data_IF_603292612321
#
_entry.id   IF_603292612321
#
_cell.length_a   1.000
_cell.length_b   1.000
_cell.length_c   1.000
_cell.angle_alpha   90.00
_cell.angle_beta   90.00
_cell.angle_gamma   90.00
#
_symmetry.space_group_name_H-M   'P 1'
#
loop_
_entity.id
_entity.type
_entity.pdbx_description
1 polymer ?
#
# COMPACT_ATOMS: atom_id res chain seq x y z
N UNK A 1 -1.06 -50.48 -74.83
CA UNK A 1 -1.19 -48.61 -74.96
C UNK A 1 -1.78 -48.87 -73.39
N UNK A 2 -1.36 -48.73 -72.20
CA UNK A 2 -1.72 -49.31 -70.99
C UNK A 2 -1.78 -47.33 -70.30
N UNK A 3 -3.19 -47.54 -69.86
CA UNK A 3 -4.16 -46.52 -69.16
C UNK A 3 -3.15 -47.11 -67.38
N UNK A 4 -2.80 -46.20 -67.00
CA UNK A 4 -2.31 -46.44 -65.64
C UNK A 4 -3.64 -45.96 -64.37
N UNK A 5 -3.92 -46.24 -63.54
CA UNK A 5 -4.84 -46.35 -62.88
C UNK A 5 -4.49 -45.61 -61.41
N UNK A 6 -5.43 -44.05 -61.23
CA UNK A 6 -4.84 -43.15 -60.27
C UNK A 6 -5.80 -43.49 -59.03
N UNK A 7 -4.65 -43.39 -57.87
CA UNK A 7 -4.53 -43.61 -56.69
C UNK A 7 -5.49 -42.70 -55.86
N UNK A 8 -6.88 -42.63 -55.66
CA UNK A 8 -7.73 -41.90 -54.74
C UNK A 8 -7.37 -41.78 -53.21
N UNK A 9 -6.68 -41.16 -52.60
CA UNK A 9 -6.42 -40.36 -51.55
C UNK A 9 -7.44 -40.38 -50.56
N UNK A 10 -7.70 -40.98 -49.45
CA UNK A 10 -9.14 -40.71 -48.71
C UNK A 10 -8.97 -39.47 -48.00
N UNK A 11 -10.55 -39.13 -48.06
CA UNK A 11 -10.88 -37.93 -47.71
C UNK A 11 -10.75 -38.11 -46.07
N UNK A 12 -9.82 -36.99 -45.82
CA UNK A 12 -9.64 -36.41 -44.29
C UNK A 12 -11.49 -35.68 -43.95
N UNK A 13 -12.25 -36.29 -43.27
CA UNK A 13 -13.34 -35.97 -42.59
C UNK A 13 -12.50 -34.20 -42.11
N UNK A 14 -14.21 -33.20 -42.24
CA UNK A 14 -14.02 -31.89 -41.49
C UNK A 14 -14.93 -32.21 -40.42
N UNK A 15 -13.71 -32.62 -39.27
CA UNK A 15 -14.46 -32.75 -37.93
C UNK A 15 -13.02 -31.52 -37.47
N UNK A 16 -14.05 -30.30 -36.58
CA UNK A 16 -12.94 -29.78 -35.95
C UNK A 16 -12.66 -28.47 -36.45
N UNK A 17 -13.26 -27.57 -37.35
CA UNK A 17 -13.31 -26.58 -37.29
C UNK A 17 -13.92 -25.56 -36.09
N UNK A 18 -13.52 -25.92 -34.93
CA UNK A 18 -13.51 -25.16 -33.71
C UNK A 18 -13.52 -23.78 -34.32
N UNK A 19 -14.44 -22.86 -34.46
CA UNK A 19 -14.81 -21.34 -34.30
C UNK A 19 -13.66 -20.82 -33.49
N UNK A 20 -12.38 -20.72 -33.72
CA UNK A 20 -11.65 -19.66 -32.76
C UNK A 20 -11.88 -18.21 -32.82
N UNK A 21 -13.07 -18.16 -31.92
CA UNK A 21 -13.29 -16.20 -31.91
C UNK A 21 -12.25 -15.70 -31.11
N UNK A 22 -11.83 -15.23 -32.07
CA UNK A 22 -10.88 -14.16 -31.40
C UNK A 22 -11.03 -13.64 -30.40
N UNK A 23 -10.33 -14.07 -29.13
CA UNK A 23 -10.83 -13.41 -27.66
C UNK A 23 -10.44 -12.09 -27.78
N UNK A 24 -11.32 -11.09 -27.23
CA UNK A 24 -11.34 -9.60 -26.77
C UNK A 24 -11.15 -9.30 -25.80
N UNK A 25 -10.19 -8.13 -25.72
CA UNK A 25 -9.99 -7.59 -24.45
C UNK A 25 -9.84 -5.62 -24.71
N UNK A 26 -10.71 -5.74 -23.53
CA UNK A 26 -10.54 -3.98 -23.49
C UNK A 26 -9.35 -3.43 -22.58
N UNK A 27 -8.67 -2.50 -23.20
CA UNK A 27 -7.40 -1.90 -22.18
C UNK A 27 -8.20 -0.43 -22.15
N UNK A 28 -8.27 -0.21 -20.71
CA UNK A 28 -8.26 1.66 -20.64
C UNK A 28 -7.30 2.02 -19.47
N UNK A 29 -6.79 3.05 -20.37
CA UNK A 29 -6.23 3.76 -19.72
C UNK A 29 -6.13 5.12 -19.91
N UNK A 30 -5.81 5.96 -19.27
CA UNK A 30 -5.02 7.47 -20.00
C UNK A 30 -3.56 8.00 -20.71
N UNK A 31 -2.83 6.54 -19.82
CA UNK A 31 -1.74 6.65 -20.81
C UNK A 31 -1.42 5.91 -22.23
N UNK A 32 -1.29 7.00 -23.47
CA UNK A 32 -1.47 6.48 -24.88
C UNK A 32 -0.04 5.51 -24.79
N UNK A 33 0.93 5.66 -24.29
CA UNK A 33 2.34 5.01 -23.99
C UNK A 33 1.75 3.26 -23.93
N UNK A 34 1.50 3.26 -22.47
CA UNK A 34 0.89 2.03 -21.68
C UNK A 34 -0.14 1.63 -22.32
N UNK A 35 -0.86 2.28 -22.53
CA UNK A 35 -2.26 1.39 -23.70
C UNK A 35 -1.52 0.51 -24.97
N UNK A 36 -0.52 1.36 -25.76
CA UNK A 36 0.30 0.91 -27.14
C UNK A 36 0.98 -0.32 -26.51
N UNK A 37 1.73 -0.36 -25.50
CA UNK A 37 2.84 -1.34 -25.17
C UNK A 37 1.71 -2.94 -24.93
N UNK A 38 0.87 -2.47 -23.85
CA UNK A 38 0.00 -3.34 -23.43
C UNK A 38 -0.84 -4.22 -24.56
N UNK A 39 -1.48 -3.01 -25.47
CA UNK A 39 -1.63 -3.54 -26.88
C UNK A 39 -1.09 -4.63 -27.61
N UNK A 40 0.05 -3.80 -28.28
CA UNK A 40 1.49 -4.51 -28.59
C UNK A 40 1.16 -6.34 -28.28
N UNK A 41 1.72 -6.29 -26.77
CA UNK A 41 2.07 -7.51 -25.90
C UNK A 41 0.67 -9.13 -26.17
N UNK A 42 -0.35 -8.26 -26.03
CA UNK A 42 -1.66 -8.63 -25.89
C UNK A 42 -2.31 -9.34 -27.45
N UNK A 43 -1.84 -8.11 -28.54
CA UNK A 43 -1.72 -9.32 -29.93
C UNK A 43 -1.17 -9.84 -30.08
N UNK A 44 0.48 -9.89 -29.87
CA UNK A 44 1.29 -11.37 -29.66
C UNK A 44 0.56 -12.41 -29.43
N UNK A 45 -0.33 -12.20 -28.14
CA UNK A 45 -0.97 -13.44 -27.38
C UNK A 45 -1.87 -13.89 -28.32
N UNK A 46 -2.44 -13.53 -29.57
CA UNK A 46 -3.42 -13.57 -30.37
C UNK A 46 -4.69 -13.00 -29.58
N UNK A 47 -5.11 -11.59 -29.24
CA UNK A 47 -5.85 -11.30 -28.18
C UNK A 47 -6.37 -10.40 -29.59
N UNK A 48 -7.81 -9.61 -29.26
CA UNK A 48 -8.77 -8.56 -29.92
C UNK A 48 -8.11 -7.90 -29.00
N UNK A 49 -7.34 -6.27 -29.37
CA UNK A 49 -7.51 -5.46 -28.65
C UNK A 49 -7.93 -3.94 -28.71
N UNK A 50 -9.16 -3.77 -27.86
CA UNK A 50 -9.96 -2.67 -28.15
C UNK A 50 -9.41 -1.70 -26.98
N UNK A 51 -8.72 -0.50 -27.41
CA UNK A 51 -8.33 0.85 -26.41
C UNK A 51 -9.36 1.70 -26.52
N UNK A 52 -9.15 1.99 -25.04
CA UNK A 52 -10.06 3.12 -24.33
C UNK A 52 -8.88 4.08 -24.00
N UNK A 53 -9.19 5.27 -24.06
CA UNK A 53 -8.46 6.60 -23.08
C UNK A 53 -9.42 7.22 -21.89
N UNK A 54 -10.46 6.88 -21.65
CA UNK A 54 -11.14 7.30 -20.66
C UNK A 54 -12.40 6.43 -20.62
N UNK A 55 -13.26 5.94 -19.30
CA UNK A 55 -14.28 5.41 -19.34
C UNK A 55 -15.36 5.67 -19.51
N UNK A 56 -15.90 6.84 -20.76
CA UNK A 56 -17.09 7.14 -21.72
C UNK A 56 -16.46 5.84 -22.78
N UNK A 57 -15.65 6.21 -23.17
CA UNK A 57 -14.67 5.72 -24.70
C UNK A 57 -14.75 3.90 -24.22
N UNK A 58 -14.93 3.43 -22.89
CA UNK A 58 -14.56 2.27 -22.40
C UNK A 58 -15.69 1.58 -22.56
N UNK A 59 -16.76 2.50 -22.48
CA UNK A 59 -18.38 2.37 -22.09
C UNK A 59 -18.74 1.94 -23.16
N UNK A 60 -19.15 2.89 -24.75
CA UNK A 60 -19.18 2.52 -25.24
C UNK A 60 -18.80 1.36 -26.28
N UNK A 61 -17.56 1.15 -26.22
CA UNK A 61 -16.65 -0.07 -27.13
C UNK A 61 -17.48 -1.37 -26.42
N UNK A 62 -17.48 -1.42 -25.29
CA UNK A 62 -17.77 -3.00 -24.14
C UNK A 62 -19.48 -3.06 -24.35
N UNK A 63 -20.52 -1.53 -24.97
CA UNK A 63 -21.17 -1.70 -25.09
C UNK A 63 -22.13 -2.47 -26.61
N UNK A 64 -21.39 -2.28 -27.41
CA UNK A 64 -21.21 -2.65 -29.20
C UNK A 64 -20.80 -4.36 -29.42
N UNK A 65 -19.44 -4.45 -28.39
CA UNK A 65 -18.59 -5.42 -28.61
C UNK A 65 -18.49 -6.39 -27.94
N UNK A 66 -18.89 -8.33 -27.17
CA UNK A 66 -18.49 -8.63 -26.17
C UNK A 66 -17.18 -9.09 -25.54
N UNK A 67 -17.17 -8.81 -24.75
CA UNK A 67 -15.40 -8.51 -23.56
C UNK A 67 -15.23 -9.67 -23.42
N UNK A 68 -14.39 -10.90 -23.42
CA UNK A 68 -13.81 -11.43 -21.95
C UNK A 68 -12.65 -11.22 -21.00
N UNK A 69 -12.05 -9.61 -21.16
CA UNK A 69 -11.01 -9.58 -20.14
C UNK A 69 -11.15 -7.63 -20.65
N UNK A 70 -10.71 -7.47 -19.31
CA UNK A 70 -11.11 -5.65 -19.07
C UNK A 70 -9.81 -5.10 -18.37
N UNK A 71 -8.57 -4.64 -18.93
CA UNK A 71 -7.58 -4.43 -17.83
C UNK A 71 -7.96 -2.67 -17.87
N UNK A 72 -8.35 -2.38 -16.55
CA UNK A 72 -8.47 -1.03 -16.30
C UNK A 72 -6.97 -0.98 -15.39
N UNK A 73 -6.97 1.33 -15.50
CA UNK A 73 -5.93 1.42 -14.70
C UNK A 73 -6.37 2.03 -13.32
N UNK A 74 -5.61 2.11 -12.59
CA UNK A 74 -6.37 2.43 -11.44
C UNK A 74 -6.88 4.34 -10.81
N UNK A 75 -6.86 4.48 -12.20
CA UNK A 75 -7.63 5.88 -11.85
C UNK A 75 -8.19 6.43 -13.58
N UNK A 76 -8.94 7.01 -13.82
CA UNK A 76 -9.74 7.30 -15.10
C UNK A 76 -10.49 8.77 -14.63
N UNK A 77 -10.05 9.43 -15.71
CA UNK A 77 -10.32 11.19 -15.83
C UNK A 77 -11.85 11.60 -15.18
N UNK A 78 -12.62 10.54 -16.44
CA UNK A 78 -14.29 11.10 -16.30
C UNK A 78 -15.08 10.15 -15.53
N UNK A 79 -14.47 9.07 -14.81
CA UNK A 79 -15.78 8.22 -14.13
C UNK A 79 -15.31 8.12 -12.75
N UNK A 80 -16.33 7.67 -11.78
CA UNK A 80 -16.00 7.41 -10.16
C UNK A 80 -15.43 5.56 -10.55
N UNK A 81 -14.32 4.87 -10.18
CA UNK A 81 -14.64 3.64 -10.93
C UNK A 81 -15.03 2.77 -10.02
N UNK A 82 -15.07 2.59 -8.91
CA UNK A 82 -16.36 1.76 -8.33
C UNK A 82 -17.60 1.53 -9.27
N UNK A 83 -18.48 2.82 -9.93
CA UNK A 83 -19.30 2.97 -10.43
C UNK A 83 -18.96 2.43 -11.90
N UNK A 84 -18.32 2.95 -12.52
CA UNK A 84 -17.62 2.37 -13.49
C UNK A 84 -17.60 0.57 -13.83
N UNK A 85 -16.76 0.03 -12.58
CA UNK A 85 -16.67 -1.28 -12.32
C UNK A 85 -17.85 -2.37 -12.23
N UNK A 86 -18.95 -1.36 -11.90
CA UNK A 86 -20.11 -2.29 -10.79
C UNK A 86 -21.08 -2.18 -12.24
N UNK A 87 -21.19 -1.71 -13.17
CA UNK A 87 -21.86 -1.62 -13.94
C UNK A 87 -20.98 -1.98 -15.51
N UNK A 88 -19.98 -2.28 -15.80
CA UNK A 88 -19.14 -3.15 -16.60
C UNK A 88 -19.67 -4.57 -16.16
N UNK A 89 -19.60 -4.73 -14.80
CA UNK A 89 -20.14 -6.07 -13.91
C UNK A 89 -21.18 -6.41 -14.95
N UNK A 90 -22.02 -5.52 -14.77
CA UNK A 90 -23.96 -6.45 -15.19
C UNK A 90 -23.74 -6.60 -16.51
N UNK A 91 -23.31 -5.75 -17.16
CA UNK A 91 -22.95 -6.04 -18.89
C UNK A 91 -22.34 -7.18 -19.33
N UNK A 92 -21.23 -7.33 -18.52
CA UNK A 92 -20.39 -8.41 -18.70
C UNK A 92 -19.75 -9.49 -17.41
N UNK A 93 -20.77 -10.33 -16.84
CA UNK A 93 -20.94 -11.06 -15.65
C UNK A 93 -19.90 -11.58 -15.39
N UNK A 94 -18.91 -12.36 -16.77
CA UNK A 94 -18.13 -13.22 -17.23
C UNK A 94 -16.82 -12.55 -17.83
N UNK A 95 -16.53 -11.44 -17.70
CA UNK A 95 -15.24 -10.85 -18.15
C UNK A 95 -14.53 -11.05 -17.30
N UNK A 96 -13.15 -11.35 -17.53
CA UNK A 96 -12.10 -11.25 -16.04
C UNK A 96 -12.09 -9.72 -15.99
N UNK A 97 -12.03 -8.70 -15.06
CA UNK A 97 -11.05 -7.38 -14.41
C UNK A 97 -10.32 -7.60 -13.85
N UNK A 98 -9.10 -6.60 -14.32
CA UNK A 98 -8.20 -6.76 -13.56
C UNK A 98 -7.12 -5.45 -13.47
N UNK A 99 -6.97 -4.52 -12.90
CA UNK A 99 -5.95 -3.08 -13.19
C UNK A 99 -4.86 -3.61 -13.80
N UNK A 100 -4.51 -2.66 -14.18
CA UNK A 100 -3.19 -2.41 -15.50
C UNK A 100 -1.81 -3.06 -14.75
N UNK A 101 -1.99 -2.33 -13.45
CA UNK A 101 -0.74 -3.04 -12.31
C UNK A 101 -0.80 -4.59 -12.20
N UNK A 102 -1.76 -5.17 -12.94
CA UNK A 102 -2.28 -6.63 -12.40
C UNK A 102 -2.91 -6.82 -11.32
N UNK A 103 -2.87 -5.98 -10.31
CA UNK A 103 -3.81 -6.57 -9.04
C UNK A 103 -5.01 -7.08 -9.57
N UNK A 104 -5.59 -7.16 -8.59
CA UNK A 104 -7.10 -8.03 -9.09
C UNK A 104 -8.80 -7.05 -8.73
N UNK A 105 -9.33 -7.28 -9.14
CA UNK A 105 -10.48 -6.12 -8.97
C UNK A 105 -11.67 -7.52 -8.26
N UNK A 106 -11.98 -6.97 -6.84
CA UNK A 106 -12.85 -8.11 -5.74
C UNK A 106 -13.57 -8.13 -6.40
N UNK A 107 -14.69 -9.32 -6.75
CA UNK A 107 -15.52 -10.11 -7.10
C UNK A 107 -15.65 -10.65 -8.33
N UNK A 108 -14.59 -10.19 -9.14
CA UNK A 108 -14.28 -10.62 -10.70
C UNK A 108 -14.13 -12.20 -10.95
N UNK A 109 -14.70 -12.46 -11.40
CA UNK A 109 -14.36 -14.05 -12.10
C UNK A 109 -13.40 -14.33 -12.85
N UNK A 110 -12.45 -15.29 -12.35
CA UNK A 110 -11.14 -16.01 -12.49
C UNK A 110 -11.39 -16.48 -13.86
N UNK A 111 -10.88 -16.11 -15.40
CA UNK A 111 -10.79 -16.74 -16.53
C UNK A 111 -9.59 -17.49 -16.62
N UNK A 112 -9.70 -18.54 -17.31
CA UNK A 112 -8.81 -19.43 -17.47
C UNK A 112 -7.75 -19.20 -18.27
N UNK A 113 -7.74 -17.69 -18.76
CA UNK A 113 -6.81 -16.84 -19.74
C UNK A 113 -6.35 -15.70 -18.75
N UNK A 114 -6.28 -15.84 -17.55
CA UNK A 114 -6.19 -14.99 -16.19
C UNK A 114 -4.15 -14.88 -16.88
N UNK A 115 -3.82 -15.88 -16.47
CA UNK A 115 -2.19 -16.00 -16.93
C UNK A 115 -1.77 -14.98 -17.66
N UNK A 116 -2.35 -15.56 -19.26
CA UNK A 116 -1.48 -15.10 -20.27
C UNK A 116 -1.94 -13.08 -19.95
N UNK A 117 -3.15 -12.57 -19.30
CA UNK A 117 -2.92 -11.34 -18.66
C UNK A 117 -2.37 -10.78 -18.44
N UNK A 118 -1.79 -11.20 -17.02
CA UNK A 118 -1.10 -10.76 -16.28
C UNK A 118 0.76 -11.21 -16.34
N UNK A 119 1.31 -12.03 -17.62
CA UNK A 119 2.15 -12.02 -18.36
C UNK A 119 2.20 -10.83 -19.43
N UNK A 120 1.22 -10.26 -19.83
CA UNK A 120 1.19 -8.99 -20.46
C UNK A 120 1.56 -8.12 -20.07
N UNK A 121 0.93 -7.85 -19.11
CA UNK A 121 1.07 -6.89 -17.79
C UNK A 121 2.37 -6.76 -17.74
N UNK A 122 3.00 -7.99 -17.02
CA UNK A 122 4.07 -8.09 -16.66
C UNK A 122 5.86 -7.26 -17.76
N UNK A 123 5.73 -8.06 -19.08
CA UNK A 123 6.64 -7.78 -20.24
C UNK A 123 6.03 -6.04 -20.95
N UNK A 124 4.80 -5.73 -20.26
CA UNK A 124 4.51 -4.31 -21.05
C UNK A 124 5.13 -3.42 -20.07
N UNK A 125 5.43 -3.40 -18.57
CA UNK A 125 5.71 -3.04 -17.41
C UNK A 125 7.52 -2.95 -17.52
N UNK A 126 7.66 -3.97 -18.01
CA UNK A 126 9.05 -4.33 -18.14
C UNK A 126 9.61 -3.48 -18.93
N UNK A 127 10.21 -2.03 -18.67
CA UNK A 127 10.85 -1.63 -19.73
C UNK A 127 12.20 -1.92 -20.36
N UNK A 128 13.08 -1.55 -21.69
CA UNK A 128 13.62 -1.89 -22.32
C UNK A 128 15.27 -1.84 -21.45
N UNK A 129 15.72 -2.78 -20.40
CA UNK A 129 16.95 -3.06 -19.94
C UNK A 129 17.20 -4.23 -21.03
N UNK A 130 18.09 -4.11 -21.63
CA UNK A 130 18.82 -5.11 -22.19
C UNK A 130 19.59 -5.89 -21.32
N UNK A 131 19.05 -7.25 -20.57
CA UNK A 131 19.23 -8.09 -19.86
C UNK A 131 19.22 -9.74 -20.56
N UNK A 132 17.90 -9.19 -21.42
CA UNK A 132 17.85 -10.92 -21.93
C UNK A 132 17.91 -11.33 -23.45
N UNK A 133 19.10 -10.21 -24.13
CA UNK A 133 19.80 -10.93 -25.27
C UNK A 133 20.75 -11.75 -24.92
N UNK A 134 21.35 -12.66 -24.48
CA UNK A 134 21.64 -13.43 -23.87
C UNK A 134 21.32 -15.14 -23.71
N UNK A 135 20.56 -15.58 -24.31
CA UNK A 135 20.23 -16.97 -24.20
C UNK A 135 21.49 -17.87 -24.24
N UNK A 136 22.13 -18.50 -23.70
CA UNK A 136 23.13 -19.20 -24.16
C UNK A 136 22.55 -20.37 -25.07
N UNK A 137 23.50 -20.62 -26.10
CA UNK A 137 23.21 -21.20 -26.94
C UNK A 137 23.11 -22.82 -26.69
N UNK A 138 22.17 -23.64 -26.27
CA UNK A 138 22.16 -24.44 -25.92
C UNK A 138 22.39 -25.61 -26.90
N UNK A 139 23.38 -25.99 -27.38
CA UNK A 139 24.53 -27.28 -28.03
C UNK A 139 25.95 -26.68 -27.28
N UNK A 140 25.98 -27.66 -26.55
CA UNK A 140 27.42 -28.49 -26.14
C UNK A 140 27.63 -28.65 -24.61
N UNK A 141 26.56 -28.98 -23.53
CA UNK A 141 26.77 -29.34 -22.59
C UNK A 141 25.95 -30.59 -21.85
N UNK A 142 25.07 -31.15 -22.72
CA UNK A 142 23.90 -31.85 -22.05
C UNK A 142 24.20 -33.34 -22.79
N UNK A 143 25.54 -33.95 -23.34
CA UNK A 143 25.46 -35.12 -23.77
C UNK A 143 26.50 -35.77 -22.97
N UNK A 144 27.36 -34.99 -21.93
CA UNK A 144 27.96 -35.85 -21.00
C UNK A 144 27.57 -36.75 -19.30
N UNK A 145 25.92 -35.84 -19.01
CA UNK A 145 25.69 -36.04 -17.72
C UNK A 145 24.29 -36.88 -18.04
N UNK A 146 24.05 -37.20 -19.32
CA UNK A 146 23.02 -38.69 -19.29
C UNK A 146 23.18 -39.88 -19.19
N UNK A 147 24.49 -40.44 -19.23
CA UNK A 147 25.08 -41.57 -19.14
C UNK A 147 25.58 -42.16 -17.39
N UNK A 148 25.29 -41.20 -16.58
CA UNK A 148 25.90 -41.86 -15.19
C UNK A 148 24.84 -42.40 -14.19
N UNK A 149 23.45 -41.96 -14.56
CA UNK A 149 22.49 -42.75 -13.63
C UNK A 149 21.58 -43.49 -14.18
N UNK A 150 21.85 -44.90 -14.40
CA UNK A 150 20.96 -45.33 -14.63
C UNK A 150 20.84 -46.57 -13.69
N UNK A 151 19.91 -46.84 -12.71
CA UNK A 151 20.05 -48.03 -11.73
C UNK A 151 19.40 -49.34 -12.19
N UNK A 152 20.36 -50.85 -12.28
CA UNK A 152 19.95 -51.96 -12.76
C UNK A 152 18.33 -52.05 -12.52
N UNK A 153 17.91 -53.03 -13.31
CA UNK A 153 16.43 -53.26 -13.47
C UNK A 153 16.41 -54.91 -12.78
N UNK A 154 15.67 -54.73 -11.44
CA UNK A 154 15.37 -55.61 -10.92
C UNK A 154 13.84 -56.45 -11.25
N UNK A 155 13.84 -57.70 -11.66
CA UNK A 155 12.77 -58.64 -12.02
C UNK A 155 12.27 -58.58 -10.60
N UNK A 156 11.01 -58.26 -11.17
CA UNK A 156 9.64 -58.74 -9.82
C UNK A 156 8.82 -59.64 -10.24
N UNK A 157 8.70 -60.93 -10.29
CA UNK A 157 7.72 -61.80 -10.39
C UNK A 157 6.47 -61.43 -10.47
N UNK A 158 6.00 -61.71 -11.25
CA UNK A 158 3.52 -61.74 -11.09
C UNK A 158 3.46 -62.35 -10.27
N UNK A 159 2.35 -62.02 -9.55
CA UNK A 159 1.54 -62.38 -8.88
C UNK A 159 0.12 -61.76 -9.10
N UNK A 160 -0.92 -62.76 -9.59
CA UNK A 160 -2.37 -62.40 -9.69
C UNK A 160 -2.68 -61.42 -8.80
N UNK A 161 -3.31 -60.24 -9.10
CA UNK A 161 -4.46 -59.92 -8.23
C UNK A 161 -5.93 -59.77 -8.63
N UNK A 162 -6.97 -59.98 -8.40
CA UNK A 162 -8.34 -60.60 -8.54
C UNK A 162 -8.56 -58.51 -9.53
N UNK A 163 -9.34 -58.88 -10.75
CA UNK A 163 -10.14 -58.07 -11.77
C UNK A 163 -10.65 -57.06 -10.92
N UNK A 164 -10.83 -56.30 -10.32
CA UNK A 164 -11.96 -54.56 -10.29
C UNK A 164 -12.46 -54.28 -11.30
N UNK A 165 -13.58 -54.21 -11.03
CA UNK A 165 -14.32 -53.14 -12.61
C UNK A 165 -14.58 -52.37 -12.63
N UNK A 166 -14.47 -51.34 -13.73
CA UNK A 166 -14.41 -49.74 -14.22
C UNK A 166 -15.16 -49.01 -13.07
N UNK A 167 -16.29 -49.80 -12.67
CA UNK A 167 -17.60 -49.40 -11.72
C UNK A 167 -16.61 -48.88 -10.11
N UNK A 168 -15.58 -49.89 -9.97
CA UNK A 168 -15.30 -49.79 -8.47
C UNK A 168 -13.98 -48.22 -8.31
N UNK A 169 -13.64 -48.17 -9.44
CA UNK A 169 -12.52 -47.76 -9.81
C UNK A 169 -12.88 -45.86 -9.53
N UNK A 170 -13.91 -46.06 -10.62
CA UNK A 170 -15.41 -44.49 -10.60
C UNK A 170 -15.11 -44.19 -9.18
N UNK A 171 -16.06 -45.14 -7.92
CA UNK A 171 -16.38 -44.70 -6.91
C UNK A 171 -15.11 -44.33 -5.90
N UNK A 172 -14.20 -44.71 -6.00
CA UNK A 172 -12.87 -44.62 -5.33
C UNK A 172 -12.12 -43.66 -5.63
N UNK A 173 -12.64 -42.99 -6.86
CA UNK A 173 -11.51 -41.81 -7.56
C UNK A 173 -12.48 -40.72 -6.86
N UNK A 174 -13.88 -40.91 -6.66
CA UNK A 174 -14.69 -39.81 -6.02
C UNK A 174 -14.66 -40.03 -4.67
N UNK A 175 -14.23 -40.82 -3.97
CA UNK A 175 -14.03 -40.70 -2.44
C UNK A 175 -12.91 -40.08 -2.33
N UNK A 176 -11.90 -40.49 -2.73
CA UNK A 176 -10.56 -39.40 -2.81
C UNK A 176 -10.56 -38.28 -2.89
N UNK A 177 -11.59 -37.99 -4.21
CA UNK A 177 -11.28 -36.36 -4.73
C UNK A 177 -12.08 -35.87 -3.19
N UNK A 178 -12.72 -35.81 -2.83
CA UNK A 178 -13.72 -35.28 -1.48
C UNK A 178 -12.86 -35.11 -0.50
N UNK A 179 -11.57 -35.93 -0.07
CA UNK A 179 -10.91 -35.58 1.02
C UNK A 179 -9.80 -34.91 0.27
N UNK A 180 -9.13 -34.57 -1.11
CA UNK A 180 -7.80 -34.08 -1.38
C UNK A 180 -8.43 -32.65 -2.40
N UNK A 181 -9.67 -32.42 -1.84
CA UNK A 181 -10.16 -30.42 -2.19
C UNK A 181 -10.09 -30.06 -0.24
N UNK A 182 -9.30 -30.43 0.18
CA UNK A 182 -9.11 -29.76 1.56
C UNK A 182 -7.46 -29.11 1.32
N UNK A 183 -6.85 -28.50 0.30
CA UNK A 183 -6.06 -27.28 0.02
C UNK A 183 -6.43 -26.49 1.63
N UNK A 184 -5.47 -26.53 2.66
CA UNK A 184 -5.65 -25.81 3.79
C UNK A 184 -5.43 -24.36 3.31
N UNK A 185 -6.94 -23.99 3.30
CA UNK A 185 -6.91 -22.26 3.59
C UNK A 185 -6.46 -22.47 4.69
N UNK A 186 -4.91 -22.08 4.64
CA UNK A 186 -4.43 -21.35 5.61
C UNK A 186 -5.44 -20.17 5.74
N UNK A 187 -6.49 -19.77 6.11
CA UNK A 187 -7.00 -18.61 6.59
C UNK A 187 -6.13 -18.12 7.14
N UNK A 188 -5.06 -17.25 7.20
CA UNK A 188 -4.39 -16.50 7.77
C UNK A 188 -5.15 -15.76 8.74
N UNK A 189 -5.62 -16.00 9.61
CA UNK A 189 -6.52 -15.22 11.16
C UNK A 189 -6.03 -14.51 11.16
N UNK A 190 -6.08 -13.10 10.75
CA UNK A 190 -5.76 -11.75 10.58
C UNK A 190 -5.30 -11.53 12.08
N UNK A 191 -4.53 -11.63 12.56
CA UNK A 191 -4.38 -11.34 14.03
C UNK A 191 -3.66 -9.58 14.15
N UNK A 192 -4.30 -9.26 15.45
CA UNK A 192 -3.81 -8.03 15.66
C UNK A 192 -2.02 -7.90 15.75
N UNK A 193 -1.42 -7.01 15.59
CA UNK A 193 -0.29 -6.80 15.84
C UNK A 193 0.28 -6.72 17.22
N UNK A 194 0.79 -6.77 17.77
CA UNK A 194 1.14 -6.41 19.56
C UNK A 194 2.43 -5.25 18.92
N UNK A 195 1.51 -3.87 20.16
CA UNK A 195 1.50 -2.96 19.99
C UNK A 195 0.74 -1.90 18.59
N UNK A 196 -0.19 -2.51 18.30
CA UNK A 196 -1.16 -1.61 17.28
C UNK A 196 -2.38 -2.31 17.60
N UNK A 197 -3.03 -1.10 18.71
CA UNK A 197 -4.59 -1.61 19.23
C UNK A 197 -5.64 -1.08 18.02
N UNK A 198 -6.36 -2.43 17.69
CA UNK A 198 -7.33 -2.52 17.08
C UNK A 198 -7.86 -4.15 16.53
N UNK A 199 -8.88 -4.14 16.22
CA UNK A 199 -9.31 -5.56 16.36
C UNK A 199 -10.46 -4.98 14.86
N UNK A 200 -10.92 -4.19 14.53
CA UNK A 200 -11.38 -4.06 13.17
C UNK A 200 -10.69 -4.30 11.79
N UNK A 201 -11.33 -4.82 11.40
CA UNK A 201 -10.80 -5.30 9.66
C UNK A 201 -9.93 -4.97 8.81
N UNK A 202 -10.57 -3.08 9.03
CA UNK A 202 -9.07 -2.17 8.25
C UNK A 202 -7.65 -2.37 9.11
N UNK A 203 -7.82 -2.42 10.75
CA UNK A 203 -6.57 -2.46 11.61
C UNK A 203 -6.29 -4.02 11.36
N UNK A 204 -6.67 -4.82 11.29
CA UNK A 204 -6.15 -6.02 10.57
C UNK A 204 -5.26 -5.97 9.69
N UNK A 205 -6.20 -5.76 8.28
CA UNK A 205 -4.99 -5.29 7.23
C UNK A 205 -3.86 -4.77 7.30
N UNK A 206 -4.25 -3.37 7.78
CA UNK A 206 -2.64 -2.64 8.37
C UNK A 206 -1.91 -3.57 9.23
N UNK A 207 -2.11 -4.14 10.15
CA UNK A 207 -1.27 -5.38 10.99
C UNK A 207 -0.93 -6.44 10.02
N UNK A 208 -1.27 -6.84 8.84
CA UNK A 208 -0.81 -8.06 7.88
C UNK A 208 -0.25 -7.12 7.10
N UNK A 209 -0.25 -6.11 6.52
CA UNK A 209 0.82 -5.15 5.85
C UNK A 209 2.55 -4.81 6.44
N UNK A 210 2.30 -4.28 7.71
CA UNK A 210 3.07 -4.43 8.51
C UNK A 210 3.96 -6.03 8.61
N UNK A 211 3.37 -6.95 8.45
CA UNK A 211 3.69 -8.17 8.66
C UNK A 211 4.38 -9.06 7.12
N UNK A 212 3.85 -8.34 6.49
CA UNK A 212 4.92 -8.47 4.76
C UNK A 212 5.94 -7.76 4.27
N UNK A 213 6.00 -6.67 4.93
CA UNK A 213 7.02 -5.62 4.43
C UNK A 213 7.90 -5.87 5.50
N UNK A 214 7.69 -5.99 6.48
CA UNK A 214 8.68 -5.46 7.64
C UNK A 214 10.11 -6.19 7.45
N UNK A 215 10.07 -7.19 7.18
CA UNK A 215 11.44 -8.16 6.20
C UNK A 215 12.46 -7.60 5.58
N UNK A 216 11.47 -6.60 4.72
CA UNK A 216 12.37 -6.68 3.27
C UNK A 216 13.00 -5.02 3.24
N UNK A 217 13.93 -4.42 2.86
CA UNK A 217 14.72 -3.28 2.46
C UNK A 217 14.06 -2.44 1.94
N UNK A 218 12.49 -2.92 1.71
CA UNK A 218 12.02 -1.68 1.04
C UNK A 218 11.35 -0.67 1.31
N UNK A 219 11.62 0.54 0.57
CA UNK A 219 10.83 2.15 1.43
C UNK A 219 9.62 1.39 1.62
N UNK A 220 8.97 2.49 2.72
CA UNK A 220 7.62 1.89 2.94
C UNK A 220 7.22 3.81 3.01
N UNK A 221 6.09 3.72 2.35
CA UNK A 221 5.07 5.66 2.87
C UNK A 221 4.07 4.82 3.30
N UNK A 222 3.68 5.65 4.62
CA UNK A 222 2.91 5.40 5.42
C UNK A 222 1.65 6.57 5.12
N UNK A 223 0.76 6.63 4.58
CA UNK A 223 -0.12 7.63 4.65
C UNK A 223 -1.50 7.35 5.48
N UNK A 224 -1.89 9.10 5.93
CA UNK A 224 -2.89 8.53 6.85
C UNK A 224 -3.28 9.85 7.77
N UNK A 225 -4.65 10.39 7.81
CA UNK A 225 -4.98 11.59 8.46
C UNK A 225 -3.91 11.83 9.98
N UNK A 226 -3.58 13.07 10.47
CA UNK A 226 -2.88 13.30 11.67
C UNK A 226 -3.62 12.72 12.54
N UNK A 227 -2.40 12.07 13.54
CA UNK A 227 -3.22 11.24 14.97
C UNK A 227 -3.60 10.08 14.48
N UNK A 228 -3.60 9.39 13.35
CA UNK A 228 -3.76 8.04 12.91
C UNK A 228 -3.02 7.10 13.38
N UNK A 229 -2.24 7.08 14.00
CA UNK A 229 -1.00 6.65 14.42
C UNK A 229 0.63 5.90 13.90
N UNK A 230 0.98 6.95 12.93
CA UNK A 230 1.82 6.36 12.02
C UNK A 230 3.27 6.36 12.13
N UNK A 231 3.47 7.07 13.05
CA UNK A 231 4.77 6.43 14.01
C UNK A 231 5.09 5.17 14.42
N UNK A 232 3.47 4.98 14.63
CA UNK A 232 3.45 3.55 15.54
C UNK A 232 3.94 2.78 14.32
N UNK A 233 3.19 2.37 13.59
CA UNK A 233 3.50 1.75 12.09
C UNK A 233 4.90 1.45 11.77
N UNK A 234 5.71 2.72 11.55
CA UNK A 234 7.21 2.61 11.47
C UNK A 234 7.91 2.16 12.59
N UNK A 235 7.84 2.28 13.88
CA UNK A 235 8.04 1.48 14.95
C UNK A 235 8.25 0.20 14.91
N UNK A 236 7.17 0.07 14.49
CA UNK A 236 6.82 -1.75 14.32
C UNK A 236 7.25 -2.35 13.49
N UNK A 237 7.13 -1.59 11.66
CA UNK A 237 8.28 -2.09 10.64
C UNK A 237 9.65 -1.91 11.34
N UNK A 238 10.40 -1.36 11.89
CA UNK A 238 11.22 -1.11 12.37
C UNK A 238 11.57 -2.81 13.15
N UNK A 239 10.92 -2.79 14.45
CA UNK A 239 11.16 -3.74 15.28
C UNK A 239 10.57 -4.89 15.12
N UNK A 240 10.18 -4.96 13.80
CA UNK A 240 9.65 -6.92 13.09
C UNK A 240 10.59 -6.65 11.96
N UNK A 241 11.35 -5.86 11.69
CA UNK A 241 12.77 -6.02 10.53
C UNK A 241 13.85 -6.10 11.28
N UNK A 242 14.96 -7.32 10.11
CA UNK A 242 16.01 -7.64 10.85
C UNK A 242 17.25 -6.86 11.04
N UNK A 243 16.56 -4.67 11.27
CA UNK A 243 17.31 -4.13 11.84
C UNK A 243 17.22 -3.72 13.48
N UNK A 244 16.12 -4.59 13.52
CA UNK A 244 15.57 -4.41 14.77
C UNK A 244 16.59 -4.03 15.87
N UNK A 245 17.54 -4.06 16.08
CA UNK A 245 18.64 -4.37 16.86
C UNK A 245 19.53 -2.93 16.73
N UNK A 246 18.89 -1.94 15.35
CA UNK A 246 19.88 -0.82 15.08
C UNK A 246 19.25 0.33 15.51
N UNK A 247 20.10 1.49 14.74
CA UNK A 247 19.50 2.80 14.95
C UNK A 247 18.17 2.92 14.31
N UNK A 248 17.02 3.53 14.96
CA UNK A 248 15.95 3.66 14.58
C UNK A 248 16.44 5.27 14.84
N UNK A 249 16.06 6.36 13.82
CA UNK A 249 16.34 7.82 14.01
C UNK A 249 15.07 7.99 13.34
N UNK A 250 14.09 9.11 13.84
CA UNK A 250 13.16 10.09 13.15
C UNK A 250 13.47 11.12 13.09
N UNK A 251 13.12 11.67 12.25
CA UNK A 251 13.11 13.41 12.07
C UNK A 251 11.62 13.87 11.74
N UNK A 252 10.98 14.97 11.99
CA UNK A 252 9.19 15.71 11.28
C UNK A 252 10.07 16.27 10.64
N UNK A 253 9.57 16.47 9.18
CA UNK A 253 10.40 17.67 8.77
C UNK A 253 9.51 18.99 8.46
N UNK A 254 7.98 18.57 9.27
CA UNK A 254 7.36 20.02 9.32
C UNK A 254 8.06 20.78 10.67
N UNK A 255 8.51 20.17 11.18
CA UNK A 255 8.71 20.66 12.57
C UNK A 255 10.26 21.57 12.85
N UNK A 256 10.81 21.36 11.75
CA UNK A 256 12.38 22.07 11.39
C UNK A 256 12.01 22.77 10.25
N UNK A 257 12.54 24.14 10.29
CA UNK A 257 12.72 25.59 9.51
C UNK A 257 13.63 24.98 8.04
N UNK A 258 12.59 25.48 7.39
CA UNK A 258 13.24 24.79 6.26
C UNK A 258 15.30 24.93 5.23
N UNK A 259 15.94 26.31 6.27
CA UNK A 259 17.19 26.24 6.25
C UNK A 259 17.92 25.45 7.00
N UNK A 260 17.31 24.86 8.13
CA UNK A 260 18.05 24.04 8.86
C UNK A 260 17.71 22.69 8.48
N UNK A 261 16.48 21.98 7.93
CA UNK A 261 16.33 20.73 7.60
C UNK A 261 17.30 20.39 6.59
N UNK A 262 17.77 20.64 6.01
CA UNK A 262 19.17 20.44 4.87
C UNK A 262 20.41 19.51 5.58
N UNK A 263 20.36 20.78 6.94
CA UNK A 263 21.75 20.54 7.38
C UNK A 263 21.27 19.41 8.64
N UNK A 264 20.14 18.78 9.37
CA UNK A 264 19.72 18.00 10.03
C UNK A 264 19.73 16.64 9.34
N UNK A 265 19.25 17.01 8.04
CA UNK A 265 19.11 15.54 7.45
C UNK A 265 20.39 15.09 6.69
N UNK A 266 21.63 16.11 5.80
CA UNK A 266 22.85 15.84 5.14
C UNK A 266 24.05 15.98 6.23
N UNK A 267 24.10 16.65 7.28
CA UNK A 267 25.07 16.92 8.00
C UNK A 267 25.52 18.08 7.66
N UNK A 268 26.38 18.98 8.11
CA UNK A 268 27.40 20.15 7.58
C UNK A 268 28.66 20.07 8.27
N UNK A 269 29.71 20.87 7.89
CA UNK A 269 31.08 20.89 7.95
C UNK A 269 30.85 22.08 8.58
N UNK A 270 32.32 22.68 9.81
CA UNK A 270 32.29 23.91 10.17
C UNK A 270 32.22 25.04 9.29
N UNK A 271 31.93 25.80 9.41
CA UNK A 271 31.75 27.10 8.49
C UNK A 271 30.34 26.76 6.92
N UNK A 272 30.34 26.16 7.29
CA UNK A 272 29.19 25.79 5.67
C UNK A 272 28.14 27.03 5.96
N UNK A 273 27.72 27.50 6.79
CA UNK A 273 26.44 28.82 6.82
C UNK A 273 26.58 29.64 8.07
N UNK A 274 26.60 30.29 7.96
CA UNK A 274 26.25 31.73 8.77
C UNK A 274 25.54 31.23 10.57
N UNK A 275 27.17 30.64 11.50
CA UNK A 275 26.47 30.03 12.84
C UNK A 275 26.80 28.63 13.30
N UNK A 276 27.23 28.14 11.63
CA UNK A 276 27.93 26.62 11.69
C UNK A 276 29.76 26.84 12.32
N UNK A 277 29.16 26.85 13.42
CA UNK A 277 30.61 26.97 14.44
C UNK A 277 31.46 25.85 14.69
N UNK A 278 30.84 24.24 14.35
CA UNK A 278 31.08 23.01 14.48
C UNK A 278 30.43 22.92 13.80
N UNK A 279 30.85 21.37 12.77
CA UNK A 279 30.55 20.58 12.10
C UNK A 279 29.78 19.53 12.66
N UNK A 280 28.14 19.02 11.91
CA UNK A 280 27.59 18.26 12.98
C UNK A 280 27.11 16.72 11.81
N UNK A 281 27.30 15.29 12.26
CA UNK A 281 26.78 14.62 11.36
C UNK A 281 25.33 14.59 11.19
N UNK A 282 24.54 14.01 9.93
CA UNK A 282 23.22 14.32 9.85
C UNK A 282 23.05 13.12 10.23
N UNK A 283 21.53 13.36 10.14
CA UNK A 283 20.41 12.41 10.42
C UNK A 283 20.36 10.88 10.19
N UNK A 284 20.81 11.37 8.33
CA UNK A 284 20.84 10.12 6.98
C UNK A 284 22.11 8.71 7.86
N UNK A 285 23.20 9.82 7.81
CA UNK A 285 24.48 9.11 8.53
C UNK A 285 24.14 8.76 9.86
N UNK A 286 23.53 9.11 10.65
CA UNK A 286 23.05 8.73 12.16
C UNK A 286 22.84 7.45 12.31
N UNK A 287 21.67 6.97 11.21
CA UNK A 287 20.91 6.10 10.88
C UNK A 287 21.51 4.85 9.98
N UNK A 288 23.14 4.66 9.76
CA UNK A 288 23.82 4.02 8.77
C UNK A 288 23.43 2.39 9.74
N UNK A 289 23.60 1.00 9.00
CA UNK A 289 22.96 0.39 9.01
C UNK A 289 21.63 0.17 9.72
N UNK A 290 20.86 0.76 9.86
CA UNK A 290 19.48 1.33 10.47
C UNK A 290 18.00 1.47 9.83
N UNK A 291 17.53 2.14 10.58
CA UNK A 291 16.38 2.77 9.76
C UNK A 291 16.06 4.30 9.96
N UNK A 292 15.98 4.99 9.12
CA UNK A 292 15.24 6.50 9.11
C UNK A 292 13.90 6.73 8.84
N UNK A 293 13.74 7.21 9.73
CA UNK A 293 11.91 7.37 10.05
C UNK A 293 11.94 8.99 9.41
N UNK A 294 10.99 9.19 7.39
CA UNK A 294 10.76 11.03 8.09
C UNK A 294 9.30 10.96 7.71
N UNK A 295 8.95 11.70 8.96
CA UNK A 295 7.27 12.05 9.37
C UNK A 295 7.45 13.61 8.43
N UNK A 296 5.77 13.42 8.06
CA UNK A 296 5.49 14.55 7.27
C UNK A 296 6.39 14.72 6.01
N UNK A 297 6.75 13.86 5.38
CA UNK A 297 7.72 14.15 3.89
C UNK A 297 7.05 15.17 3.09
N UNK A 298 5.78 15.25 2.92
CA UNK A 298 4.96 16.47 2.32
C UNK A 298 5.53 17.60 2.80
N UNK A 299 5.65 17.95 3.68
CA UNK A 299 6.36 19.09 3.86
C UNK A 299 7.69 19.32 3.23
N UNK A 300 8.72 18.38 2.65
CA UNK A 300 9.77 18.28 2.10
C UNK A 300 10.37 19.55 1.03
N UNK A 301 10.71 20.88 0.79
CA UNK A 301 10.84 21.34 -0.06
C UNK A 301 11.89 20.64 -1.31
N UNK A 302 11.65 21.03 -2.78
CA UNK A 302 11.85 20.20 -3.36
C UNK A 302 13.20 20.38 -3.75
N UNK A 303 13.89 21.63 -3.61
CA UNK A 303 15.28 21.12 -3.58
C UNK A 303 16.05 20.12 -2.67
N UNK A 304 15.38 20.09 -1.86
CA UNK A 304 15.80 18.77 -0.72
C UNK A 304 15.47 17.38 -1.37
N UNK A 305 13.78 17.31 -1.58
CA UNK A 305 13.41 16.21 -2.34
C UNK A 305 14.43 15.35 -3.77
N UNK A 306 14.97 16.66 -4.02
CA UNK A 306 16.15 15.96 -5.16
C UNK A 306 17.04 15.33 -4.35
N UNK A 307 17.72 16.11 -3.39
CA UNK A 307 18.54 15.37 -2.88
C UNK A 307 18.38 14.29 -2.15
N UNK A 308 17.35 14.10 -1.58
CA UNK A 308 16.74 12.41 -1.19
C UNK A 308 16.73 11.59 -2.19
N UNK A 309 16.21 11.71 -3.63
CA UNK A 309 16.08 11.20 -4.33
C UNK A 309 17.19 10.34 -4.64
N UNK A 310 18.23 11.27 -4.85
CA UNK A 310 19.92 11.06 -5.08
C UNK A 310 20.42 10.58 -4.09
N UNK A 311 20.34 10.11 -2.93
CA UNK A 311 20.53 9.45 -1.59
C UNK A 311 20.12 8.12 -1.43
N UNK A 312 18.58 8.23 -2.49
CA UNK A 312 17.79 6.66 -2.15
C UNK A 312 18.22 5.85 -3.66
N UNK A 313 18.66 6.59 -4.55
CA UNK A 313 19.61 6.12 -5.97
C UNK A 313 20.55 5.03 -5.36
N UNK A 314 21.91 6.10 -4.78
CA UNK A 314 23.20 5.43 -4.97
C UNK A 314 23.62 5.60 -3.43
N UNK A 315 22.84 5.64 -2.35
CA UNK A 315 23.15 5.10 -1.35
C UNK A 315 24.14 6.16 -0.69
N UNK A 316 24.17 7.46 -1.27
CA UNK A 316 25.68 8.44 -1.52
C UNK A 316 25.11 9.72 -0.79
N UNK A 317 25.70 10.31 0.15
CA UNK A 317 25.39 11.77 0.39
C UNK A 317 26.51 12.38 0.79
N UNK A 318 26.56 13.78 0.66
CA UNK A 318 27.14 14.62 0.99
C UNK A 318 26.48 15.85 1.97
N UNK A 319 27.48 16.34 2.96
CA UNK A 319 27.49 16.74 4.17
C UNK A 319 27.26 18.44 3.59
N UNK A 320 26.53 19.05 3.63
CA UNK A 320 26.36 20.87 3.32
C UNK A 320 27.83 21.40 3.36
N UNK A 321 28.87 21.95 2.96
CA UNK A 321 30.28 22.48 2.73
C UNK A 321 31.35 21.92 2.69
N UNK A 322 31.15 20.40 2.35
CA UNK A 322 31.39 19.38 1.94
C UNK A 322 31.65 18.55 0.78
N UNK A 323 32.35 18.68 -0.60
CA UNK A 323 32.61 17.69 -1.59
C UNK A 323 32.80 16.37 -1.20
N UNK A 324 33.35 15.60 -0.67
CA UNK A 324 33.42 14.75 -0.31
C UNK A 324 31.81 13.82 0.42
N UNK A 325 31.97 12.70 -0.73
CA UNK A 325 30.35 12.05 -0.54
C UNK A 325 30.63 10.65 0.68
N UNK A 326 29.79 10.29 1.16
CA UNK A 326 29.80 9.29 2.34
C UNK A 326 28.70 8.06 1.74
N UNK A 327 29.19 6.72 1.92
CA UNK A 327 28.13 5.94 1.77
C UNK A 327 27.33 5.36 2.67
N UNK A 328 25.88 5.37 3.22
CA UNK A 328 25.76 4.61 3.93
C UNK A 328 24.51 3.87 3.51
N UNK A 329 24.01 2.76 3.91
CA UNK A 329 22.98 1.72 4.55
C UNK A 329 21.69 1.98 5.10
N UNK A 330 20.90 2.61 4.75
CA UNK A 330 19.93 2.91 5.43
C UNK A 330 18.57 2.75 4.95
N UNK A 331 17.51 2.06 5.87
CA UNK A 331 16.93 1.93 5.43
C UNK A 331 15.15 2.43 5.71
N UNK A 332 14.40 3.09 4.54
CA UNK A 332 13.72 4.67 4.49
C UNK A 332 12.71 3.88 5.12
N UNK A 333 11.96 4.56 5.80
CA UNK A 333 10.37 5.01 6.01
C UNK A 333 9.64 6.03 6.07
N UNK A 334 8.56 6.58 4.92
CA UNK A 334 8.66 7.72 5.13
C UNK A 334 6.96 7.79 5.48
N UNK A 335 6.59 9.14 6.14
CA UNK A 335 4.49 9.44 6.87
C UNK A 335 4.35 10.62 5.97
N UNK A 336 3.12 10.47 5.72
CA UNK A 336 2.31 12.11 5.60
C UNK A 336 1.08 12.16 5.75
N UNK A 337 0.12 13.08 6.01
CA UNK A 337 -1.40 13.19 6.20
C UNK A 337 -1.44 13.78 4.93
N UNK A 338 -0.81 14.54 4.08
CA UNK A 338 -1.21 14.71 2.84
C UNK A 338 -1.13 13.45 1.77
N UNK A 339 -1.99 13.69 0.17
CA UNK A 339 -2.17 12.76 -0.58
C UNK A 339 -1.23 12.97 -1.57
N UNK A 340 0.19 12.67 -1.75
CA UNK A 340 1.56 12.78 -2.26
C UNK A 340 1.20 12.92 -3.96
N UNK A 341 0.07 11.68 -4.17
CA UNK A 341 -0.13 11.51 -5.33
C UNK A 341 -1.00 12.90 -6.08
N UNK A 342 -1.60 13.34 -5.37
CA UNK A 342 -2.25 14.66 -5.77
C UNK A 342 -1.06 15.98 -5.40
N UNK A 343 -0.04 15.68 -4.79
CA UNK A 343 1.03 16.52 -4.58
C UNK A 343 1.78 17.07 -6.01
N UNK A 344 2.14 15.32 -6.09
CA UNK A 344 3.04 15.71 -7.58
C UNK A 344 2.27 16.24 -9.16
N UNK A 345 0.38 16.17 -8.80
CA UNK A 345 0.20 16.62 -9.87
C UNK A 345 0.00 18.09 -9.92
N UNK A 346 0.43 18.37 -8.73
CA UNK A 346 -0.05 20.29 -8.56
C UNK A 346 1.51 20.62 -8.42
N UNK A 347 2.80 19.81 -8.68
CA UNK A 347 3.81 20.49 -8.67
C UNK A 347 4.51 20.41 -7.56
N UNK A 348 4.03 19.80 -6.48
CA UNK A 348 4.41 20.16 -5.03
C UNK A 348 5.41 19.32 -4.62
N UNK A 349 5.25 18.12 -4.93
CA UNK A 349 6.35 17.17 -5.01
C UNK A 349 6.75 16.24 -6.16
N UNK A 350 7.62 15.70 -6.03
CA UNK A 350 8.74 15.12 -7.25
C UNK A 350 8.10 14.06 -7.75
N UNK A 351 7.38 13.85 -8.72
CA UNK A 351 7.18 12.94 -9.05
C UNK A 351 7.57 11.17 -9.11
N UNK A 352 9.27 11.44 -9.05
CA UNK A 352 10.53 10.44 -9.36
C UNK A 352 10.90 10.32 -7.92
N UNK A 353 10.70 11.21 -6.92
CA UNK A 353 10.89 10.80 -5.32
C UNK A 353 9.86 9.92 -5.01
N UNK A 354 8.39 10.46 -5.25
CA UNK A 354 6.80 9.65 -4.92
C UNK A 354 7.05 8.50 -5.03
N UNK A 355 7.55 7.85 -6.72
CA UNK A 355 8.03 6.49 -7.15
C UNK A 355 9.20 5.56 -6.44
N UNK A 356 9.72 6.61 -5.61
CA UNK A 356 11.13 5.75 -5.04
C UNK A 356 10.52 5.73 -3.64
N UNK A 357 10.02 6.47 -2.60
CA UNK A 357 8.85 5.90 -1.61
C UNK A 357 7.99 5.19 -1.28
N UNK A 358 7.18 5.22 -2.39
CA UNK A 358 5.82 4.55 -2.41
C UNK A 358 6.05 3.49 -3.09
N UNK A 359 6.96 2.29 -3.14
CA UNK A 359 7.31 0.79 -3.38
C UNK A 359 6.38 -0.14 -2.51
N UNK A 360 6.44 0.23 -1.20
CA UNK A 360 5.14 -0.25 -0.21
C UNK A 360 4.20 1.02 0.29
N UNK A 361 2.86 0.92 0.01
CA UNK A 361 2.09 1.80 0.83
C UNK A 361 1.16 0.87 2.20
N UNK A 362 1.50 1.62 3.29
CA UNK A 362 0.71 1.22 4.13
C UNK A 362 -0.47 2.54 3.89
N UNK A 363 -1.86 2.57 4.54
CA UNK A 363 -2.40 3.65 5.01
C UNK A 363 -3.44 3.39 6.67
N UNK A 364 -3.06 4.14 7.12
CA UNK A 364 -4.00 4.14 8.39
C UNK A 364 -5.03 5.09 8.31
N UNK A 365 -5.85 3.93 8.69
CA UNK A 365 -7.80 4.54 8.76
C UNK A 365 -7.82 5.55 9.63
N UNK A 366 -8.72 6.51 9.44
CA UNK A 366 -9.10 7.51 10.55
C UNK A 366 -10.20 6.82 11.24
N UNK A 367 -9.84 7.36 12.56
CA UNK A 367 -10.62 6.56 13.88
C UNK A 367 -11.94 6.27 13.73
N UNK A 368 -12.73 7.49 12.73
CA UNK A 368 -14.10 7.20 12.27
C UNK A 368 -14.35 5.56 11.88
N UNK A 369 -13.30 5.23 10.81
CA UNK A 369 -13.81 4.05 9.94
C UNK A 369 -13.53 2.63 11.15
N UNK A 370 -12.86 2.79 12.06
CA UNK A 370 -13.06 1.66 13.19
C UNK A 370 -13.51 1.84 14.25
N UNK A 371 -14.23 2.58 14.32
CA UNK A 371 -15.20 3.23 15.99
C UNK A 371 -15.50 1.83 16.94
N UNK A 372 -15.55 0.58 16.59
CA UNK A 372 -15.49 -0.59 17.53
C UNK A 372 -14.19 -0.58 18.43
N UNK A 373 -12.98 0.07 17.85
CA UNK A 373 -11.79 -0.08 18.50
C UNK A 373 -11.63 0.68 19.66
N UNK A 374 -12.17 1.85 19.79
CA UNK A 374 -11.98 2.84 20.73
C UNK A 374 -12.31 2.38 22.34
N UNK A 375 -13.06 1.29 22.74
CA UNK A 375 -13.06 1.13 23.67
C UNK A 375 -11.82 0.37 24.40
N UNK A 376 -10.91 -0.60 23.52
CA UNK A 376 -9.76 -0.94 23.90
C UNK A 376 -8.49 0.34 23.61
N UNK A 377 -8.56 1.20 22.69
CA UNK A 377 -7.89 2.35 23.17
C UNK A 377 -7.71 2.68 23.96
N UNK A 378 -8.99 2.98 24.42
CA UNK A 378 -9.55 3.90 25.79
C UNK A 378 -9.12 3.51 27.06
N UNK A 379 -8.80 2.19 27.56
CA UNK A 379 -8.44 0.92 28.10
C UNK A 379 -6.64 1.34 28.22
N UNK A 380 -5.76 1.03 27.00
CA UNK A 380 -4.88 1.15 27.04
C UNK A 380 -4.33 2.35 27.01
N UNK A 381 -4.89 3.66 26.89
CA UNK A 381 -4.61 4.92 26.71
C UNK A 381 -4.73 5.85 28.52
N UNK A 382 -5.28 5.11 28.76
CA UNK A 382 -5.87 5.21 30.86
C UNK A 382 -5.03 4.28 31.49
N UNK A 383 -4.37 3.24 31.11
CA UNK A 383 -3.19 2.39 31.71
C UNK A 383 -1.81 2.95 31.64
N UNK A 384 -1.67 3.91 30.12
CA UNK A 384 -0.30 4.97 30.12
C UNK A 384 -0.67 5.86 30.74
N UNK A 385 -1.59 6.69 30.47
CA UNK A 385 -1.65 7.85 31.53
C UNK A 385 -1.58 7.59 33.12
N UNK A 386 -2.35 6.08 33.48
CA UNK A 386 -1.80 5.59 35.17
C UNK A 386 -0.29 5.81 35.66
N UNK A 387 0.45 5.50 34.47
CA UNK A 387 1.78 5.70 34.57
C UNK A 387 2.50 7.20 35.38
N UNK A 388 1.77 8.10 35.07
CA UNK A 388 1.93 9.30 35.46
C UNK A 388 1.23 10.16 36.44
N UNK A 389 -0.20 9.33 36.59
CA UNK A 389 -1.18 10.31 37.11
C UNK A 389 -2.21 8.54 37.65
N UNK A 390 -3.19 9.18 38.90
CA UNK A 390 -3.66 8.07 39.19
C UNK A 390 -4.72 7.55 38.12
N UNK A 391 -4.59 5.90 38.26
CA UNK A 391 -5.53 5.41 37.60
C UNK A 391 -7.09 5.42 37.81
N UNK A 392 -7.58 5.68 36.52
CA UNK A 392 -8.47 6.36 36.27
C UNK A 392 -9.40 5.07 35.26
N UNK A 393 -10.65 4.95 35.47
CA UNK A 393 -11.99 4.27 34.04
C UNK A 393 -12.79 5.18 34.14
N UNK A 394 -13.11 4.85 33.02
CA UNK A 394 -14.49 5.48 32.34
C UNK A 394 -15.73 5.19 32.64
N UNK A 395 -16.89 5.81 32.77
CA UNK A 395 -17.82 5.48 33.24
C UNK A 395 -18.54 5.18 31.40
N UNK A 396 -19.75 4.41 31.98
CA UNK A 396 -20.77 3.96 30.76
C UNK A 396 -20.83 4.90 29.73
N UNK A 397 -21.46 5.72 30.40
CA UNK A 397 -22.21 7.44 29.70
C UNK A 397 -21.02 8.19 28.95
N UNK A 398 -20.06 8.00 29.67
CA UNK A 398 -18.35 8.48 28.90
C UNK A 398 -17.94 7.96 28.14
N UNK A 399 -18.08 6.71 27.78
CA UNK A 399 -17.69 5.99 26.25
C UNK A 399 -18.81 5.98 26.08
N UNK A 400 -19.92 6.14 26.15
CA UNK A 400 -21.15 6.57 24.76
C UNK A 400 -20.77 7.62 24.24
N UNK A 401 -20.73 8.68 24.84
CA UNK A 401 -20.30 9.94 24.31
C UNK A 401 -19.00 10.12 23.42
N UNK A 402 -17.94 9.05 24.05
CA UNK A 402 -16.79 9.17 22.86
C UNK A 402 -17.25 8.22 21.40
N UNK A 403 -17.70 7.53 21.57
CA UNK A 403 -18.30 6.47 20.65
C UNK A 403 -19.11 6.97 19.89
N UNK A 404 -19.82 8.25 19.90
CA UNK A 404 -20.32 9.30 19.44
C UNK A 404 -19.91 9.92 18.02
N UNK A 405 -19.04 10.40 19.05
CA UNK A 405 -17.51 11.38 18.42
C UNK A 405 -17.47 10.80 17.08
N UNK A 406 -17.20 12.13 16.24
CA UNK A 406 -16.50 12.33 14.85
C UNK A 406 -14.82 11.89 14.98
N UNK A 407 -14.08 12.49 15.71
CA UNK A 407 -12.98 12.42 16.15
C UNK A 407 -11.53 12.83 14.99
N UNK A 408 -11.98 14.41 14.62
CA UNK A 408 -11.31 14.60 13.88
C UNK A 408 -9.60 14.68 13.82
N UNK A 409 -9.02 14.92 15.19
CA UNK A 409 -7.81 14.54 15.36
C UNK A 409 -7.60 12.98 15.52
N UNK A 410 -8.53 12.20 15.58
CA UNK A 410 -7.92 10.80 15.38
C UNK A 410 -7.58 10.31 17.45
N UNK A 411 -6.74 9.35 16.92
CA UNK A 411 -6.38 8.56 18.21
C UNK A 411 -5.36 10.03 18.92
N UNK A 412 -4.82 11.31 18.52
CA UNK A 412 -3.77 11.85 19.38
C UNK A 412 -5.12 13.11 19.76
N UNK A 413 -6.43 12.86 19.43
CA UNK A 413 -7.65 14.02 19.90
C UNK A 413 -8.68 13.18 20.97
N UNK A 414 -8.49 12.04 21.29
CA UNK A 414 -8.97 10.98 21.90
C UNK A 414 -7.96 10.64 23.29
N UNK A 415 -6.74 10.83 22.81
CA UNK A 415 -5.74 10.85 23.77
C UNK A 415 -5.60 12.31 25.06
N UNK A 416 -5.97 13.04 24.02
CA UNK A 416 -5.89 14.67 25.03
C UNK A 416 -7.39 15.10 25.56
N UNK A 417 -8.74 14.04 24.81
CA UNK A 417 -9.92 14.22 25.59
C UNK A 417 -10.06 13.17 26.76
N UNK A 418 -9.06 12.28 26.86
CA UNK A 418 -8.86 11.45 28.44
C UNK A 418 -7.80 11.82 28.76
N UNK A 419 -6.96 12.25 28.72
CA UNK A 419 -6.20 13.20 29.70
C UNK A 419 -6.47 14.39 30.60
N UNK A 420 -7.37 15.19 29.37
CA UNK A 420 -8.42 16.32 30.33
C UNK A 420 -9.64 15.70 31.09
N UNK A 421 -10.07 14.95 30.96
CA UNK A 421 -11.28 14.24 31.55
C UNK A 421 -10.36 13.40 32.65
N UNK A 422 -9.42 12.69 32.78
CA UNK A 422 -9.04 12.53 33.84
C UNK A 422 -8.50 13.80 34.98
N UNK A 423 -8.35 15.19 34.52
CA UNK A 423 -7.50 15.95 35.10
C UNK A 423 -9.20 16.52 35.91
N UNK A 424 -10.09 16.77 35.12
CA UNK A 424 -11.26 17.29 35.85
C UNK A 424 -11.90 16.03 36.57
N UNK A 425 -11.48 14.88 36.38
CA UNK A 425 -12.11 13.97 37.38
C UNK A 425 -11.21 14.30 39.19
N UNK A 426 -10.35 14.84 39.44
CA UNK A 426 -10.05 14.88 40.43
C UNK A 426 -8.92 13.83 41.19
N UNK A 427 -10.04 13.32 42.04
CA UNK A 427 -9.94 12.44 43.25
C UNK A 427 -10.35 11.24 42.69
N UNK A 428 -11.43 11.43 41.80
CA UNK A 428 -12.45 10.27 41.90
C UNK A 428 -11.79 9.48 40.95
N UNK A 429 -11.72 8.23 40.96
CA UNK A 429 -11.23 7.16 39.86
C UNK A 429 -11.98 6.80 38.83
N UNK A 430 -13.43 7.71 38.51
CA UNK A 430 -14.17 7.44 37.72
C UNK A 430 -14.44 8.74 37.01
N UNK A 431 -13.69 8.67 35.30
CA UNK A 431 -14.21 9.72 34.79
C UNK A 431 -15.77 9.34 34.26
N UNK A 432 -16.79 10.60 34.22
CA UNK A 432 -18.25 10.48 33.87
C UNK A 432 -18.31 11.17 32.56
N UNK A 433 -19.56 11.47 32.08
CA UNK A 433 -19.64 12.02 30.81
C UNK A 433 -19.39 13.56 31.26
N UNK A 434 -19.90 14.45 32.15
CA UNK A 434 -19.65 15.70 32.18
C UNK A 434 -17.98 16.29 32.27
N UNK A 435 -17.24 14.98 32.84
CA UNK A 435 -15.54 15.40 32.54
C UNK A 435 -14.69 15.28 31.11
N UNK A 436 -15.85 14.70 30.72
CA UNK A 436 -15.46 14.12 28.41
C UNK A 436 -15.66 15.75 27.72
N UNK A 437 -14.76 16.64 27.53
CA UNK A 437 -14.89 17.69 27.15
C UNK A 437 -14.15 17.50 25.53
N UNK A 438 -14.95 18.00 24.39
CA UNK A 438 -14.60 17.77 23.31
C UNK A 438 -13.75 19.55 22.94
N UNK A 439 -12.39 19.26 22.36
CA UNK A 439 -12.29 20.50 22.08
C UNK A 439 -13.68 20.95 20.93
N UNK A 440 -13.30 22.47 20.65
CA UNK A 440 -14.39 23.53 19.86
C UNK A 440 -13.82 23.04 18.41
N UNK A 441 -14.79 22.51 17.46
CA UNK A 441 -14.09 22.32 16.31
C UNK A 441 -14.10 23.25 15.34
N UNK A 442 -12.82 23.27 14.64
CA UNK A 442 -12.56 24.45 13.77
C UNK A 442 -13.30 24.53 12.81
N UNK A 443 -15.18 25.38 13.26
CA UNK A 443 -16.02 25.47 12.26
C UNK A 443 -17.04 25.82 13.01
N UNK A 444 -16.88 25.94 14.44
CA UNK A 444 -18.20 26.27 15.38
C UNK A 444 -17.93 27.87 15.71
N UNK A 445 -16.70 28.32 15.91
CA UNK A 445 -16.42 29.59 16.36
C UNK A 445 -17.28 30.35 15.51
N UNK A 446 -17.85 30.38 14.43
CA UNK A 446 -18.94 31.83 14.20
C UNK A 446 -20.07 32.01 14.20
N UNK A 447 -20.43 31.21 15.72
CA UNK A 447 -21.79 31.16 15.91
C UNK A 447 -21.96 31.60 17.43
N UNK A 448 -21.30 32.36 18.09
CA UNK A 448 -21.04 32.88 19.06
C UNK A 448 -20.07 34.33 19.38
N UNK A 449 -21.05 34.84 18.24
CA UNK A 449 -20.75 36.29 18.11
C UNK A 449 -21.85 37.06 19.09
N UNK A 450 -21.74 38.02 20.17
CA UNK A 450 -22.46 39.11 20.37
C UNK A 450 -22.31 38.59 22.01
N UNK A 451 -21.65 38.59 22.54
CA UNK A 451 -21.97 39.00 24.36
C UNK A 451 -20.54 38.84 25.11
N UNK A 452 -19.06 39.46 25.03
CA UNK A 452 -18.50 39.94 26.02
C UNK A 452 -17.86 41.41 25.79
N UNK A 453 -18.51 42.19 26.15
CA UNK A 453 -18.03 44.13 26.49
C UNK A 453 -17.30 43.91 27.46
N UNK A 454 -16.04 44.20 26.94
CA UNK A 454 -14.97 43.94 28.62
C UNK A 454 -15.94 45.90 29.03
N UNK A 455 -16.24 45.60 30.49
CA UNK A 455 -16.66 46.55 31.09
C UNK A 455 -15.14 47.17 32.19
N UNK A 456 -14.48 47.99 31.07
CA UNK A 456 -13.43 48.81 31.88
C UNK A 456 -14.18 50.14 32.02
N UNK A 457 -14.49 50.37 33.39
CA UNK A 457 -14.92 51.71 34.04
C UNK A 457 -13.85 52.30 33.50
N UNK A 458 -14.02 53.56 32.93
CA UNK A 458 -12.77 54.88 33.34
C UNK A 458 -13.19 55.28 34.39
N UNK A 459 -11.73 56.04 34.80
CA UNK A 459 -11.40 56.65 35.77
C UNK A 459 -12.15 58.38 35.82
N UNK A 460 -13.06 58.85 36.94
CA UNK A 460 -13.46 60.34 36.64
C UNK A 460 -11.83 61.20 36.78
N UNK A 461 -11.93 61.93 35.97
CA UNK A 461 -11.40 63.11 35.65
C UNK A 461 -12.27 63.94 36.97
N UNK A 462 -11.58 64.35 38.02
CA UNK A 462 -11.84 65.01 39.20
C UNK A 462 -10.45 66.25 39.49
N UNK A 463 -10.72 67.25 39.25
CA UNK A 463 -9.83 68.55 39.39
C UNK A 463 -8.61 69.14 39.53
N UNK A 464 -8.04 69.66 38.67
CA UNK A 464 -7.32 70.51 38.35
C UNK A 464 -6.89 71.57 40.04
N UNK A 465 -6.13 71.64 40.71
CA UNK A 465 -5.48 72.88 41.36
C UNK A 465 -4.30 73.14 41.89
N UNK A 466 -3.39 74.11 41.70
CA UNK A 466 -2.52 75.31 42.08
C UNK A 466 -1.20 74.47 43.11
N UNK A 467 -0.16 74.45 42.54
CA UNK A 467 1.05 75.90 42.92
C UNK A 467 2.24 74.86 41.97
#
# INVERSE_FOLDING_TARGET
MAASPSLSRPGVSPLHQRNLRARTVLVVSPDAGQRRQLAATLEELRWRVLEADCGAAAWGQASETPVEAVLVDAWLPDLEMNEFLRELRQQHPRADLLHTDGSQIDGAPRSSYRQELLFAIRRSTASDTAIWNAAPSLDEADDALLLATRPPAREVSAVEAPRRTAVDLLRASASDRAQESAVPQVATRLEPLPGLIGRAPVMLEVSRRIRLVARHRTPVLIEGPTGTGKERVAELLHRLSERAAKPFVAINCAAIPEALLEAELFGHTRGAFTGAVQGRTGRIESADGGTLFLDEIGEMPLALQAKLLRFLECGELQRVGENTTVRVDVRILAATHQRLAADVRAARFRADLYHRLAVFLIRTPALAAHRQDIPQLVEVLLERLGERMPVKRIAPEAMERLMLHSWPGNVRELEHVLERGAILAGDSPLIRASEIEFGDEPGEAEALDGSFAPAFAAPHSGDAAVL
#
